data_IF_321787079922
#
_entry.id   IF_321787079922
#
_cell.length_a   1.000
_cell.length_b   1.000
_cell.length_c   1.000
_cell.angle_alpha   90.00
_cell.angle_beta   90.00
_cell.angle_gamma   90.00
#
_symmetry.space_group_name_H-M   'P 1'
#
loop_
_entity.id
_entity.type
_entity.pdbx_description
1 polymer ?
#
# COMPACT_ATOMS: atom_id res chain seq x y z
N UNK A 1 -4.07 18.55 9.03
CA UNK A 1 -3.77 16.49 9.53
C UNK A 1 -2.50 16.67 8.35
N UNK A 2 -1.28 16.53 8.62
CA UNK A 2 0.00 16.35 7.85
C UNK A 2 0.43 14.82 8.18
N UNK A 3 1.07 14.74 7.44
CA UNK A 3 2.32 13.60 7.20
C UNK A 3 2.84 13.19 8.93
N UNK A 4 2.73 13.95 9.97
CA UNK A 4 4.04 13.96 10.69
C UNK A 4 2.83 13.47 12.11
N UNK A 5 1.55 14.27 12.13
CA UNK A 5 0.28 13.46 12.27
C UNK A 5 0.08 12.09 12.21
N UNK A 6 0.20 11.52 10.92
CA UNK A 6 -0.39 10.69 10.19
C UNK A 6 0.98 9.23 11.03
N UNK A 7 1.86 9.75 11.05
CA UNK A 7 3.07 8.68 11.62
C UNK A 7 3.03 9.10 12.71
N UNK A 8 2.74 9.60 13.74
CA UNK A 8 2.41 9.52 15.38
C UNK A 8 1.12 8.64 15.24
N UNK A 9 0.29 9.01 14.57
CA UNK A 9 -0.87 8.00 15.01
C UNK A 9 -0.66 6.09 14.82
N UNK A 10 0.42 5.90 13.32
CA UNK A 10 0.95 4.85 12.96
C UNK A 10 1.52 4.37 13.66
N UNK A 11 2.12 4.44 14.51
CA UNK A 11 3.08 4.13 15.90
C UNK A 11 2.38 4.28 17.30
N UNK A 12 1.37 4.88 17.37
CA UNK A 12 0.50 4.60 18.46
C UNK A 12 0.25 2.74 18.37
N UNK A 13 -0.03 2.67 17.29
CA UNK A 13 -1.11 1.43 16.75
C UNK A 13 0.43 0.29 16.63
N UNK A 14 0.73 0.45 15.83
CA UNK A 14 2.20 -0.24 14.91
C UNK A 14 3.24 -0.96 15.80
N UNK A 15 3.01 -2.48 15.98
CA UNK A 15 4.20 -2.91 16.83
C UNK A 15 5.54 -3.14 16.72
N UNK A 16 5.13 -3.35 15.40
CA UNK A 16 6.57 -3.80 14.66
C UNK A 16 7.00 -2.90 13.48
N UNK A 17 8.09 -3.09 13.14
CA UNK A 17 8.68 -2.72 11.93
C UNK A 17 8.25 -2.78 10.32
N UNK A 18 7.59 -4.23 10.29
CA UNK A 18 7.10 -4.33 9.11
C UNK A 18 5.81 -3.37 8.64
N UNK A 19 4.68 -3.35 9.43
CA UNK A 19 4.08 -2.82 9.13
C UNK A 19 4.03 -1.40 8.86
N UNK A 20 4.88 -0.91 9.87
CA UNK A 20 5.72 0.41 9.40
C UNK A 20 6.35 0.76 8.19
N UNK A 21 6.96 -0.20 7.88
CA UNK A 21 7.72 -0.13 6.19
C UNK A 21 6.85 -0.96 5.29
N UNK A 22 5.56 -1.22 5.51
CA UNK A 22 4.39 -1.68 4.22
C UNK A 22 3.70 -0.09 4.15
N UNK A 23 2.98 0.88 5.52
CA UNK A 23 2.35 1.72 5.21
C UNK A 23 3.36 2.85 4.56
N UNK A 24 5.17 3.02 4.81
CA UNK A 24 5.64 3.93 3.82
C UNK A 24 5.49 3.52 2.42
N UNK A 25 5.63 2.38 2.32
CA UNK A 25 5.70 1.50 0.95
C UNK A 25 4.69 2.18 0.23
N UNK A 26 3.64 2.18 0.66
CA UNK A 26 1.76 2.49 0.28
C UNK A 26 1.86 3.50 0.22
N UNK A 27 2.20 4.69 1.24
CA UNK A 27 1.98 5.91 1.00
C UNK A 27 2.86 6.77 -0.18
N UNK A 28 4.23 6.12 -0.25
CA UNK A 28 4.78 6.68 -1.69
C UNK A 28 4.59 6.02 -3.09
N UNK A 29 3.58 4.98 -3.04
CA UNK A 29 2.69 4.47 -3.96
C UNK A 29 1.93 5.67 -4.23
N UNK A 30 0.94 5.92 -3.49
CA UNK A 30 0.10 6.86 -3.15
C UNK A 30 0.14 8.27 -3.88
N UNK A 31 1.46 9.04 -3.16
CA UNK A 31 1.58 10.12 -3.73
C UNK A 31 2.24 10.00 -5.11
N UNK A 32 3.08 9.09 -5.56
CA UNK A 32 3.64 9.26 -7.00
C UNK A 32 2.30 8.88 -7.85
N UNK A 33 1.19 8.36 -7.07
CA UNK A 33 -0.25 8.46 -8.59
C UNK A 33 -1.02 9.93 -8.04
N UNK A 34 -0.98 10.26 -6.93
CA UNK A 34 -1.35 11.21 -6.87
C UNK A 34 -1.20 12.60 -8.00
N UNK A 35 0.54 12.47 -7.77
CA UNK A 35 1.07 13.49 -8.57
C UNK A 35 0.81 13.34 -10.00
N UNK A 36 0.98 12.02 -10.53
CA UNK A 36 0.68 11.64 -12.02
C UNK A 36 -0.71 11.97 -12.28
N UNK A 37 -1.81 12.37 -10.91
CA UNK A 37 -3.19 12.58 -11.75
C UNK A 37 -3.27 14.45 -11.56
N UNK A 38 -2.55 14.89 -10.60
CA UNK A 38 -2.63 15.76 -10.51
C UNK A 38 -3.65 16.32 -9.38
N UNK A 39 -3.93 15.18 -8.35
CA UNK A 39 -4.55 15.13 -7.25
C UNK A 39 -3.40 15.76 -6.27
N UNK A 40 -4.20 15.46 -4.50
CA UNK A 40 -3.65 15.80 -3.29
C UNK A 40 -2.38 14.73 -3.06
N UNK A 41 -0.68 15.11 -3.00
CA UNK A 41 -0.19 14.68 -3.11
C UNK A 41 -0.11 13.93 -1.23
N UNK A 42 -0.42 15.11 -0.20
CA UNK A 42 0.03 14.66 1.22
C UNK A 42 -1.34 13.88 1.37
N UNK A 43 -3.08 14.62 0.93
CA UNK A 43 -4.17 13.77 1.15
C UNK A 43 -4.52 12.43 1.10
N UNK A 44 -3.58 11.73 -0.39
CA UNK A 44 -3.58 10.45 -0.96
C UNK A 44 -1.98 9.77 0.36
N UNK A 45 -1.18 10.07 0.21
CA UNK A 45 0.32 9.77 0.80
C UNK A 45 -0.53 9.70 2.61
N UNK A 46 -1.11 10.53 3.23
CA UNK A 46 -2.16 9.77 4.07
C UNK A 46 -3.01 7.99 4.52
N UNK A 47 -3.53 8.88 3.23
CA UNK A 47 -4.44 7.70 3.15
C UNK A 47 -3.82 6.28 3.04
N UNK A 48 -2.69 6.53 2.22
CA UNK A 48 -1.79 5.18 2.28
C UNK A 48 -1.05 4.51 3.30
N UNK A 49 -0.82 5.89 4.05
CA UNK A 49 0.43 5.72 5.35
C UNK A 49 -0.82 5.20 6.58
N UNK A 50 -2.20 5.04 6.52
CA UNK A 50 -3.08 4.94 7.76
C UNK A 50 -4.20 3.90 7.27
N UNK A 51 -3.66 3.10 6.40
CA UNK A 51 -4.83 1.85 5.37
C UNK A 51 -4.78 1.46 6.44
N UNK A 52 -3.88 0.81 6.93
CA UNK A 52 -3.62 -0.87 8.06
C UNK A 52 -2.89 -0.17 9.19
N UNK A 53 -3.13 0.76 9.40
CA UNK A 53 -2.60 1.16 10.75
C UNK A 53 -2.88 0.40 12.23
N UNK A 54 -4.22 0.11 12.11
CA UNK A 54 -4.63 -0.96 13.26
C UNK A 54 -4.93 -2.30 13.37
N UNK A 55 -4.43 -3.07 12.53
CA UNK A 55 -3.59 -4.16 12.11
C UNK A 55 -3.14 -5.04 13.38
N UNK A 56 -1.87 -4.11 13.87
CA UNK A 56 -1.63 -4.95 14.59
C UNK A 56 -2.43 -5.07 16.03
N UNK A 57 -3.45 -4.22 16.29
CA UNK A 57 -4.30 -3.84 17.42
C UNK A 57 -6.01 -4.62 17.17
N UNK A 58 -6.18 -5.29 15.66
CA UNK A 58 -7.73 -5.71 15.44
C UNK A 58 -6.99 -6.60 14.19
N UNK A 59 -5.41 -7.62 14.63
CA UNK A 59 -5.10 -8.17 13.45
C UNK A 59 -6.23 -9.54 12.76
N UNK A 60 -7.43 -9.31 13.06
CA UNK A 60 -8.39 -10.45 12.06
C UNK A 60 -9.23 -9.59 11.10
N UNK A 61 -9.46 -10.03 9.94
CA UNK A 61 -10.49 -9.06 8.56
C UNK A 61 -11.46 -9.17 9.21
N UNK A 62 -12.23 -9.23 10.37
CA UNK A 62 -13.51 -8.91 10.65
C UNK A 62 -13.64 -7.50 11.20
N UNK A 63 -12.33 -7.30 11.78
CA UNK A 63 -12.23 -5.93 13.04
C UNK A 63 -11.34 -4.84 11.95
N UNK A 64 -10.30 -5.23 11.05
CA UNK A 64 -9.60 -4.60 10.18
C UNK A 64 -10.57 -4.36 8.72
N UNK A 65 -10.62 -3.26 8.19
CA UNK A 65 -10.00 -1.68 8.38
C UNK A 65 -11.52 -1.19 9.50
N UNK A 66 -12.62 -1.86 9.59
CA UNK A 66 -13.41 -0.50 10.42
C UNK A 66 -13.40 0.24 11.54
N UNK A 67 -12.10 -1.23 12.95
CA UNK A 67 -11.67 -0.23 13.24
C UNK A 67 -10.76 0.60 13.82
N UNK A 68 -10.14 0.76 12.41
CA UNK A 68 -9.41 2.23 12.31
C UNK A 68 -10.30 2.96 11.58
N UNK A 69 -10.94 2.66 10.57
CA UNK A 69 -11.31 3.58 9.96
C UNK A 69 -12.58 4.44 11.35
N UNK A 70 -13.15 3.63 12.67
CA UNK A 70 -13.90 4.74 13.40
C UNK A 70 -12.95 5.27 14.07
N UNK A 71 -11.47 4.81 14.44
CA UNK A 71 -10.95 6.06 14.97
C UNK A 71 -10.28 7.28 14.40
N UNK A 72 -10.05 7.07 13.10
CA UNK A 72 -9.98 7.87 11.56
C UNK A 72 -11.20 9.10 12.22
N UNK A 73 -12.60 8.63 12.12
CA UNK A 73 -13.57 9.65 12.36
C UNK A 73 -13.72 10.26 13.61
N UNK A 74 -13.33 9.71 14.76
CA UNK A 74 -12.94 10.41 16.05
C UNK A 74 -12.11 11.19 16.02
N UNK A 75 -10.79 11.12 15.24
CA UNK A 75 -10.04 11.79 15.10
C UNK A 75 -10.19 13.11 14.01
N UNK A 76 -11.35 13.13 13.36
CA UNK A 76 -11.94 13.69 12.37
C UNK A 76 -10.97 14.37 11.53
N UNK A 77 -10.76 12.79 10.85
CA UNK A 77 -9.90 12.98 9.44
C UNK A 77 -11.43 12.99 8.59
N UNK A 78 -10.84 13.13 7.55
CA UNK A 78 -11.59 13.68 6.26
C UNK A 78 -12.23 12.33 5.59
N UNK A 79 -13.78 12.30 5.29
CA UNK A 79 -14.44 11.29 4.80
C UNK A 79 -14.03 10.29 3.25
N UNK A 80 -13.36 10.73 3.01
CA UNK A 80 -12.51 10.35 1.44
C UNK A 80 -11.72 9.54 2.08
N UNK A 81 -10.44 9.75 3.16
CA UNK A 81 -9.72 9.15 3.49
C UNK A 81 -9.98 7.89 4.26
N UNK A 82 -11.08 8.20 5.17
CA UNK A 82 -12.13 7.34 6.18
C UNK A 82 -12.33 5.87 5.30
N UNK A 83 -13.48 6.55 4.02
CA UNK A 83 -13.86 5.70 3.32
C UNK A 83 -12.76 4.98 1.85
N UNK A 84 -11.67 5.57 1.92
CA UNK A 84 -10.53 4.74 1.40
C UNK A 84 -9.91 3.79 2.29
N UNK A 85 -9.46 4.16 3.25
CA UNK A 85 -9.16 3.17 4.10
C UNK A 85 -10.35 1.95 4.60
N UNK A 86 -11.87 2.22 4.01
CA UNK A 86 -12.47 0.93 4.29
C UNK A 86 -12.51 0.46 3.07
N UNK A 87 -12.48 0.83 2.19
CA UNK A 87 -12.66 0.54 0.80
C UNK A 87 -11.18 -0.94 0.03
N UNK A 88 -10.49 -0.58 1.13
CA UNK A 88 -9.15 -1.40 0.30
C UNK A 88 -9.89 -2.64 1.14
N UNK A 89 -10.29 -2.76 1.60
CA UNK A 89 -10.55 -4.79 1.97
C UNK A 89 -11.87 -5.06 1.43
N UNK A 90 -11.88 -6.39 0.93
CA UNK A 90 -13.27 -6.38 -0.31
C UNK A 90 -14.15 -7.19 0.67
N UNK A 91 -13.81 -7.67 1.91
CA UNK A 91 -14.36 -7.89 3.00
C UNK A 91 -15.51 -7.19 3.33
N UNK A 92 -14.98 -6.02 3.14
CA UNK A 92 -16.00 -4.37 4.19
C UNK A 92 -17.53 -4.51 3.00
N UNK A 93 -17.48 -4.73 2.11
CA UNK A 93 -18.69 -4.86 1.00
C UNK A 93 -18.87 -2.90 0.60
N UNK A 94 -17.27 -2.22 0.97
CA UNK A 94 -17.70 -0.67 0.85
C UNK A 94 -16.77 -0.94 -0.46
N UNK A 95 -18.02 -0.44 -1.76
CA UNK A 95 -17.50 -0.28 -3.52
C UNK A 95 -16.00 1.02 -3.11
N UNK A 96 -15.39 0.88 -4.67
CA UNK A 96 -14.45 1.65 -4.88
C UNK A 96 -14.78 2.58 -5.93
N UNK A 97 -15.07 3.67 -6.06
CA UNK A 97 -15.37 4.67 -6.69
C UNK A 97 -14.51 5.42 -6.76
N UNK A 98 -13.94 6.16 -5.87
CA UNK A 98 -12.90 7.39 -6.47
C UNK A 98 -11.52 6.93 -6.90
N UNK A 99 -10.60 7.82 -7.97
CA UNK A 99 -9.28 7.31 -8.07
C UNK A 99 -8.90 6.99 -7.17
N UNK A 100 -8.44 7.54 -5.71
CA UNK A 100 -8.10 7.61 -4.52
C UNK A 100 -8.04 5.95 -4.06
N UNK A 101 -9.52 5.84 -4.11
CA UNK A 101 -9.56 4.39 -3.36
C UNK A 101 -9.42 3.23 -4.04
N UNK A 102 -9.28 3.04 -5.62
CA UNK A 102 -8.81 2.10 -6.41
C UNK A 102 -7.65 2.21 -6.46
N UNK A 103 -6.63 3.31 -6.35
CA UNK A 103 -5.21 3.15 -6.16
C UNK A 103 -5.09 2.58 -5.36
N UNK A 104 -5.24 3.28 -4.42
CA UNK A 104 -4.96 2.78 -2.82
C UNK A 104 -5.04 1.11 -2.45
N UNK A 105 -6.30 0.73 -3.20
CA UNK A 105 -6.62 -1.08 -3.25
C UNK A 105 -5.59 -1.61 -4.25
N UNK A 106 -5.11 -1.23 -5.42
CA UNK A 106 -3.79 -1.16 -6.45
C UNK A 106 -2.83 -1.33 -5.92
N UNK A 107 -2.31 -0.53 -5.21
CA UNK A 107 -1.10 -0.45 -4.82
C UNK A 107 -0.56 -1.41 -3.74
N UNK A 108 -1.80 -1.74 -2.41
CA UNK A 108 -1.32 -2.23 -1.29
C UNK A 108 -0.63 -3.75 -1.32
N UNK A 109 -1.54 -4.43 -1.98
CA UNK A 109 -0.79 -5.92 -1.91
C UNK A 109 0.46 -5.63 -2.94
N UNK A 110 0.86 -5.18 -3.85
CA UNK A 110 1.61 -5.02 -5.14
C UNK A 110 2.77 -4.37 -4.64
N UNK A 111 2.73 -3.36 -3.27
CA UNK A 111 3.73 -2.60 -2.87
C UNK A 111 5.15 -3.51 -2.12
N UNK A 112 3.47 -4.64 -1.37
CA UNK A 112 4.18 -5.60 -0.07
C UNK A 112 5.35 -6.81 -1.43
N UNK A 113 4.41 -7.42 -2.24
CA UNK A 113 4.97 -7.94 -3.13
C UNK A 113 6.36 -7.84 -3.96
N UNK A 114 6.83 -5.91 -4.39
CA UNK A 114 7.66 -5.88 -5.14
C UNK A 114 8.66 -5.70 -4.14
N UNK A 115 8.53 -5.31 -2.90
CA UNK A 115 9.15 -5.49 -1.74
C UNK A 115 9.86 -6.29 -1.57
N UNK A 116 9.35 -7.87 -1.02
CA UNK A 116 9.27 -9.28 -0.93
C UNK A 116 10.28 -9.82 -2.51
N UNK A 117 9.99 -9.04 -3.64
CA UNK A 117 10.92 -9.33 -4.90
C UNK A 117 12.02 -8.94 -4.11
N UNK A 118 12.25 -7.65 -4.10
CA UNK A 118 13.57 -7.23 -4.41
C UNK A 118 14.15 -7.31 -3.02
N UNK A 119 13.81 -7.78 -1.68
CA UNK A 119 14.63 -8.33 -0.63
C UNK A 119 15.20 -10.04 -0.43
N UNK A 120 14.36 -10.10 -1.91
CA UNK A 120 14.76 -11.96 -2.19
C UNK A 120 16.32 -11.88 -3.13
N UNK A 121 16.65 -10.39 -3.80
CA UNK A 121 17.82 -10.65 -4.69
C UNK A 121 18.52 -10.86 -3.56
N UNK A 122 20.03 -10.85 -4.43
CA UNK A 122 21.45 -10.58 -3.85
C UNK A 122 21.93 -9.34 -3.60
N UNK A 123 21.61 -8.50 -3.89
CA UNK A 123 21.90 -6.94 -3.64
C UNK A 123 20.84 -6.49 -2.70
N UNK A 124 19.40 -7.13 -2.65
CA UNK A 124 18.25 -6.26 -1.94
C UNK A 124 17.65 -5.12 -2.41
N UNK A 125 18.04 -4.85 -3.24
CA UNK A 125 17.89 -3.67 -4.01
C UNK A 125 16.64 -3.28 -5.19
N UNK A 126 16.23 -2.30 -5.58
CA UNK A 126 14.88 -2.21 -6.35
C UNK A 126 15.84 -2.00 -7.76
N UNK A 127 16.39 -1.59 -7.61
CA UNK A 127 17.83 -1.38 -9.72
C UNK A 127 17.45 -2.55 -10.13
N UNK A 128 17.66 -4.03 -9.40
CA UNK A 128 17.68 -5.05 -9.78
C UNK A 128 16.46 -6.18 -10.02
N UNK A 129 15.26 -4.77 -9.36
CA UNK A 129 13.73 -5.41 -9.59
C UNK A 129 13.37 -5.15 -10.80
N UNK A 130 12.67 -5.78 -12.07
CA UNK A 130 11.98 -5.67 -12.84
C UNK A 130 10.84 -6.55 -13.03
N UNK A 131 10.11 -5.77 -13.97
CA UNK A 131 8.29 -6.58 -14.24
C UNK A 131 8.79 -8.19 -14.20
N UNK A 132 9.76 -8.34 -15.11
CA UNK A 132 9.75 -9.82 -15.23
C UNK A 132 9.89 -10.68 -14.37
N UNK A 133 10.57 -9.91 -13.15
CA UNK A 133 11.06 -10.85 -12.06
C UNK A 133 9.99 -10.79 -11.23
N UNK A 134 9.07 -10.06 -11.40
CA UNK A 134 8.05 -9.72 -10.11
C UNK A 134 7.09 -10.30 -10.80
N UNK A 135 6.34 -10.80 -12.36
CA UNK A 135 5.58 -11.79 -12.75
C UNK A 135 5.85 -13.00 -12.56
N UNK A 136 7.37 -13.35 -12.55
CA UNK A 136 7.69 -14.65 -12.36
C UNK A 136 7.86 -15.21 -10.70
N UNK A 137 7.76 -14.21 -10.14
CA UNK A 137 7.58 -14.71 -8.91
C UNK A 137 5.76 -14.73 -8.29
N UNK A 138 5.00 -14.26 -8.69
CA UNK A 138 3.77 -14.10 -8.74
C UNK A 138 3.05 -15.42 -9.63
N UNK A 139 3.88 -17.04 -10.48
CA UNK A 139 3.42 -17.55 -10.40
C UNK A 139 4.13 -18.51 -9.39
N UNK A 140 4.79 -17.91 -8.47
CA UNK A 140 5.08 -19.14 -7.33
C UNK A 140 4.02 -19.03 -5.96
N UNK A 141 3.30 -20.28 -6.09
CA UNK A 141 2.32 -20.36 -4.74
C UNK A 141 2.94 -20.28 -3.27
N UNK A 142 4.40 -20.73 -3.19
CA UNK A 142 4.81 -20.65 -1.61
C UNK A 142 6.30 -19.54 -1.72
N UNK A 143 5.97 -18.60 -2.54
CA UNK A 143 6.35 -17.13 -2.32
C UNK A 143 5.15 -16.05 -1.96
N UNK A 144 6.19 -15.16 -0.92
CA UNK A 144 5.26 -14.25 -0.30
C UNK A 144 3.65 -14.86 -0.25
N UNK A 145 2.91 -15.72 0.61
CA UNK A 145 1.95 -16.45 0.76
C UNK A 145 0.85 -15.85 1.50
N UNK A 146 1.14 -14.89 2.21
CA UNK A 146 0.00 -13.70 2.49
C UNK A 146 -0.36 -12.94 0.92
N UNK A 147 0.24 -12.67 1.03
CA UNK A 147 -0.18 -11.19 -0.49
C UNK A 147 -1.30 -12.12 -1.19
N UNK A 148 -2.33 -10.94 -1.47
CA UNK A 148 -3.25 -12.49 -2.88
C UNK A 148 -2.74 -11.58 -4.24
N UNK A 149 -2.66 -12.60 -5.19
CA UNK A 149 -2.53 -12.76 -6.33
C UNK A 149 -3.46 -11.66 -7.19
N UNK A 150 -5.00 -12.13 -6.54
CA UNK A 150 -5.86 -12.28 -7.21
C UNK A 150 -6.13 -10.75 -6.97
N UNK A 151 -5.80 -10.05 -5.53
CA UNK A 151 -5.81 -8.47 -5.47
C UNK A 151 -5.19 -7.52 -6.42
N UNK A 152 -3.92 -8.37 -6.43
CA UNK A 152 -2.71 -7.48 -7.41
C UNK A 152 -3.54 -7.23 -8.82
N UNK A 153 -4.44 -8.33 -9.11
CA UNK A 153 -5.20 -8.23 -10.96
C UNK A 153 -5.93 -7.36 -10.57
N UNK A 154 -7.00 -7.89 -9.39
CA UNK A 154 -8.08 -7.16 -9.57
C UNK A 154 -7.70 -5.18 -9.44
N UNK A 155 -6.63 -4.88 -8.69
CA UNK A 155 -6.51 -3.65 -8.32
C UNK A 155 -6.22 -3.33 -9.77
N UNK A 156 -5.12 -3.63 -10.86
CA UNK A 156 -4.71 -3.02 -12.01
C UNK A 156 -6.17 -2.96 -12.75
N UNK A 157 -7.11 -4.09 -13.22
CA UNK A 157 -8.01 -4.13 -13.57
C UNK A 157 -9.09 -2.57 -13.13
N UNK A 158 -9.59 -2.44 -12.20
CA UNK A 158 -10.26 -1.33 -11.06
C UNK A 158 -9.50 -0.19 -11.85
N UNK A 159 -8.27 -0.01 -11.75
CA UNK A 159 -7.60 1.23 -11.94
C UNK A 159 -7.37 1.54 -13.45
N UNK A 160 -8.11 0.11 -14.50
CA UNK A 160 -8.20 0.19 -15.97
C UNK A 160 -6.64 0.51 -16.24
N UNK A 161 -5.35 -0.07 -15.93
CA UNK A 161 -4.17 -0.48 -16.21
C UNK A 161 -3.62 -1.28 -16.56
N UNK A 162 -2.48 -1.62 -17.36
CA UNK A 162 -2.24 -2.63 -17.43
C UNK A 162 -1.12 -3.44 -16.79
N UNK A 163 -1.41 -4.56 -16.18
CA UNK A 163 -0.33 -5.01 -14.90
C UNK A 163 1.13 -4.69 -15.07
N UNK A 164 1.47 -5.27 -16.08
CA UNK A 164 3.16 -4.80 -16.51
C UNK A 164 3.02 -3.11 -15.87
N UNK A 165 2.67 -2.39 -17.18
CA UNK A 165 2.68 -0.55 -16.54
C UNK A 165 2.57 -0.56 -15.08
N UNK A 166 1.58 -1.37 -14.51
CA UNK A 166 1.57 -1.19 -12.48
C UNK A 166 1.89 -1.46 -12.16
N UNK A 167 2.85 -2.87 -12.21
CA UNK A 167 4.16 -3.16 -11.75
C UNK A 167 5.62 -2.09 -11.59
N UNK A 168 5.57 -1.81 -13.27
CA UNK A 168 6.90 -1.22 -13.04
C UNK A 168 6.68 0.32 -12.99
N UNK A 169 5.14 1.11 -12.61
CA UNK A 169 5.17 2.17 -11.55
C UNK A 169 5.07 1.87 -10.29
N UNK A 170 5.25 1.12 -9.81
CA UNK A 170 5.24 0.64 -8.09
C UNK A 170 6.82 0.59 -7.90
N UNK A 171 7.48 -0.18 -8.91
CA UNK A 171 8.86 -0.10 -8.53
C UNK A 171 9.29 1.01 -8.60
N UNK A 172 9.04 1.93 -9.71
CA UNK A 172 9.85 3.26 -9.18
C UNK A 172 9.40 4.17 -8.26
N UNK A 173 7.90 3.92 -8.11
CA UNK A 173 6.96 4.95 -6.42
C UNK A 173 8.31 4.58 -5.24
N UNK A 174 8.73 3.12 -5.43
CA UNK A 174 9.33 2.44 -4.33
C UNK A 174 10.90 3.09 -4.16
N UNK A 175 11.68 3.58 -5.32
CA UNK A 175 12.80 3.79 -5.26
C UNK A 175 13.39 5.13 -4.41
N UNK A 176 12.65 5.91 -4.35
CA UNK A 176 12.78 7.22 -3.61
C UNK A 176 13.27 6.71 -1.98
N UNK A 177 11.94 5.96 -1.59
CA UNK A 177 11.99 5.09 0.19
C UNK A 177 12.49 3.63 0.21
N UNK A 178 13.34 3.43 -0.82
CA UNK A 178 13.93 2.33 -0.50
C UNK A 178 15.19 1.92 0.64
N UNK A 179 15.79 2.97 1.42
CA UNK A 179 16.30 2.92 2.08
C UNK A 179 15.88 2.90 3.49
N UNK A 180 14.39 3.46 3.85
CA UNK A 180 13.35 3.01 4.66
C UNK A 180 12.46 1.82 4.64
N UNK A 181 12.58 1.73 3.29
CA UNK A 181 12.20 -0.47 3.28
C UNK A 181 12.84 -1.33 3.47
N UNK A 182 14.26 -0.87 4.45
CA UNK A 182 15.64 -2.12 4.37
C UNK A 182 15.69 -2.33 3.12
N UNK A 183 16.05 -1.91 2.01
CA UNK A 183 16.39 -2.11 0.70
C UNK A 183 17.73 -1.59 0.63
N UNK A 184 18.23 -1.86 -0.26
CA UNK A 184 19.73 -1.10 -1.03
C UNK A 184 18.75 0.23 -1.92
N UNK A 185 19.41 1.55 -1.25
CA UNK A 185 18.91 2.65 -2.38
C UNK A 185 19.84 2.62 -3.59
N UNK A 186 20.60 1.56 -3.89
CA UNK A 186 21.30 1.47 -5.56
C UNK A 186 21.49 0.02 -5.79
#
# INVERSE_FOLDING_TARGET
MDRAEAITLLQEHAKGEVLIRHAVAVEACMRAAAQKLGEDEERWGIAGMLHDFDWDVCPTPEEHPEFGAQILRDRGYPDDIVRAVLSHGNHTGVTRESPMEKTLFGVDELSGFVTAVALMRPTKSLADTDVRSVRKKMKSKGFARSVSREDIIQGAEEMGVDLDEHIQFVIEALKPVAGELGLNAE
#
